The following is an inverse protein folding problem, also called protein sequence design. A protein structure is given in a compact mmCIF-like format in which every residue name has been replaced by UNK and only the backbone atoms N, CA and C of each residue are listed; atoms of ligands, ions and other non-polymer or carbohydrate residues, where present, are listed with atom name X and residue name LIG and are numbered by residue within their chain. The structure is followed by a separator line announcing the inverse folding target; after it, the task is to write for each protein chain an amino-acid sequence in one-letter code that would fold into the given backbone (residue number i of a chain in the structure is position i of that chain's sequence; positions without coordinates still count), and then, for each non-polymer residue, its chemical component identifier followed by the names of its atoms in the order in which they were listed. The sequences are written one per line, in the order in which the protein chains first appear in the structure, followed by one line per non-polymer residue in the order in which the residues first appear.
data_IF_762269221160
#
_entry.id   IF_762269221160
#
_cell.length_a   1.000
_cell.length_b   1.000
_cell.length_c   1.000
_cell.angle_alpha   90.00
_cell.angle_beta   90.00
_cell.angle_gamma   90.00
#
_symmetry.space_group_name_H-M   'P 1'
#
loop_
_entity.id
_entity.type
_entity.pdbx_description
1 polymer ?
#
# COMPACT_ATOMS: atom_id res chain seq x y z
N UNK A 1 32.36 -21.40 23.98
CA UNK A 1 31.76 -20.18 24.06
C UNK A 1 31.31 -18.99 23.86
N UNK A 2 32.87 -18.46 23.67
CA UNK A 2 33.14 -17.90 23.29
C UNK A 2 32.50 -16.87 21.92
N UNK A 3 33.07 -17.41 21.34
CA UNK A 3 32.83 -16.99 20.02
C UNK A 3 31.06 -17.15 19.33
N UNK A 4 30.24 -17.58 19.93
CA UNK A 4 28.93 -17.36 19.80
C UNK A 4 28.77 -15.69 20.51
N UNK A 5 29.32 -15.64 21.84
CA UNK A 5 28.93 -13.90 22.61
C UNK A 5 29.78 -13.15 21.43
N UNK A 6 30.67 -13.28 20.74
CA UNK A 6 30.95 -12.21 19.56
C UNK A 6 30.15 -12.44 18.48
N UNK A 7 30.15 -13.30 17.57
CA UNK A 7 29.00 -13.45 16.43
C UNK A 7 27.84 -12.74 16.84
N UNK A 8 27.19 -12.59 17.83
CA UNK A 8 25.69 -12.44 18.56
C UNK A 8 26.14 -10.68 18.63
N UNK A 9 27.38 -10.34 19.50
CA UNK A 9 26.97 -8.77 19.33
C UNK A 9 27.60 -8.10 18.08
N UNK A 10 28.55 -8.61 17.90
CA UNK A 10 29.17 -8.15 15.85
C UNK A 10 27.53 -8.74 15.17
N UNK A 11 27.28 -9.73 15.08
CA UNK A 11 25.42 -9.44 14.22
C UNK A 11 24.71 -8.44 14.95
N UNK A 12 24.35 -8.20 16.27
CA UNK A 12 23.75 -7.38 17.08
C UNK A 12 24.32 -5.43 16.88
N UNK A 13 25.46 -5.51 16.31
CA UNK A 13 25.60 -4.11 15.99
C UNK A 13 25.66 -4.16 14.41
N UNK A 14 25.95 -4.99 13.77
CA UNK A 14 25.62 -4.72 12.34
C UNK A 14 24.40 -4.37 11.98
N UNK A 15 23.47 -5.12 12.31
CA UNK A 15 22.13 -4.78 12.51
C UNK A 15 22.12 -3.48 12.70
N UNK A 16 21.96 -3.41 13.59
CA UNK A 16 22.30 -2.01 14.38
C UNK A 16 22.46 -0.81 13.56
N UNK A 17 23.62 -0.96 12.75
CA UNK A 17 24.09 0.00 11.53
C UNK A 17 22.86 -0.39 10.73
N UNK A 18 23.21 -1.14 9.80
CA UNK A 18 21.78 -1.48 8.68
C UNK A 18 20.56 -0.79 8.77
N UNK A 19 19.85 -0.85 10.22
CA UNK A 19 18.69 -0.37 10.81
C UNK A 19 18.66 1.01 10.19
N UNK A 20 19.89 1.98 11.31
CA UNK A 20 20.22 3.42 10.93
C UNK A 20 20.28 3.75 9.89
N UNK A 21 20.89 3.31 8.98
CA UNK A 21 21.21 3.76 7.64
C UNK A 21 19.92 3.36 6.49
N UNK A 22 19.15 2.32 6.99
CA UNK A 22 17.55 2.04 6.59
C UNK A 22 16.58 3.14 6.81
N UNK A 23 16.60 3.54 8.05
CA UNK A 23 15.91 4.71 7.98
C UNK A 23 15.96 5.95 8.07
N UNK A 24 17.34 6.19 7.72
CA UNK A 24 17.83 7.57 6.97
C UNK A 24 17.91 7.55 5.49
N UNK A 25 17.56 6.21 5.11
CA UNK A 25 16.99 6.47 3.56
C UNK A 25 15.73 6.23 3.27
N UNK A 26 14.89 6.09 4.16
CA UNK A 26 13.55 6.00 4.27
C UNK A 26 13.03 6.73 4.79
N UNK A 27 13.65 7.91 5.10
CA UNK A 27 13.04 8.72 6.05
C UNK A 27 13.54 10.02 4.46
N UNK A 28 14.72 10.42 3.70
CA UNK A 28 14.33 10.84 2.44
C UNK A 28 13.78 10.37 1.25
N UNK A 29 13.69 9.40 1.35
CA UNK A 29 12.06 9.05 -0.34
C UNK A 29 10.90 8.93 0.45
N UNK A 30 10.62 8.73 1.56
CA UNK A 30 9.09 8.85 1.99
C UNK A 30 8.84 10.67 2.08
N UNK A 31 9.53 11.87 2.37
CA UNK A 31 9.68 12.74 2.89
C UNK A 31 9.51 13.56 1.27
N UNK A 32 10.22 12.86 -0.02
CA UNK A 32 10.16 13.07 -0.98
C UNK A 32 8.67 13.13 -1.69
N UNK A 33 8.34 11.64 -1.38
CA UNK A 33 7.12 10.99 -2.47
C UNK A 33 5.97 11.48 -1.55
N UNK A 34 5.45 11.70 -0.29
CA UNK A 34 4.85 12.16 0.35
C UNK A 34 4.61 13.65 0.20
N UNK A 35 5.54 14.86 -0.24
CA UNK A 35 5.57 15.86 -0.94
C UNK A 35 4.88 15.84 -2.05
N UNK A 36 5.60 15.28 -3.27
CA UNK A 36 5.22 14.86 -4.18
C UNK A 36 3.69 14.71 -4.69
N UNK A 37 2.59 13.47 -3.65
CA UNK A 37 2.05 13.08 -3.10
C UNK A 37 1.06 14.60 -2.78
N UNK A 38 1.39 15.39 -2.13
CA UNK A 38 0.48 16.50 -1.14
C UNK A 38 0.47 17.81 -2.71
N UNK A 39 1.88 17.73 -3.49
CA UNK A 39 1.30 18.42 -4.79
C UNK A 39 0.83 18.17 -5.27
N UNK A 40 0.62 16.66 -5.85
CA UNK A 40 -0.59 15.99 -6.74
C UNK A 40 -2.46 16.06 -6.03
N UNK A 41 -2.53 15.88 -4.59
CA UNK A 41 -3.52 16.31 -3.86
C UNK A 41 -4.10 18.00 -4.47
N UNK A 42 -2.90 18.89 -4.11
CA UNK A 42 -3.44 19.94 -4.00
C UNK A 42 -3.82 20.68 -5.70
N UNK A 43 -3.65 20.10 -6.46
CA UNK A 43 -3.35 20.33 -8.21
C UNK A 43 -5.05 19.82 -8.40
N UNK A 44 -5.65 18.74 -7.70
CA UNK A 44 -6.83 17.77 -7.30
C UNK A 44 -6.71 16.86 -8.69
N UNK A 45 -5.51 16.29 -9.14
CA UNK A 45 -4.75 15.46 -9.51
C UNK A 45 -5.12 13.80 -9.08
N UNK A 46 -5.50 14.23 -7.46
CA UNK A 46 -5.98 13.25 -6.96
C UNK A 46 -7.18 12.99 -6.96
N UNK A 47 -7.96 13.80 -6.66
CA UNK A 47 -9.43 14.01 -6.89
C UNK A 47 -9.93 13.27 -8.36
N UNK A 48 -9.36 13.67 -9.51
CA UNK A 48 -9.57 13.03 -10.41
C UNK A 48 -9.17 11.49 -10.90
N UNK A 49 -8.55 11.20 -10.24
CA UNK A 49 -7.57 9.93 -10.13
C UNK A 49 -8.96 9.37 -9.26
N UNK A 50 -9.39 9.61 -8.17
CA UNK A 50 -10.62 8.99 -7.31
C UNK A 50 -11.92 8.90 -8.23
N UNK A 51 -12.42 9.66 -9.29
CA UNK A 51 -13.38 9.63 -9.80
C UNK A 51 -13.47 9.02 -10.88
N UNK A 52 -11.95 8.47 -11.36
CA UNK A 52 -11.73 7.54 -12.54
C UNK A 52 -11.86 6.20 -11.85
N UNK A 53 -11.34 6.07 -10.61
CA UNK A 53 -11.50 4.52 -9.65
C UNK A 53 -13.05 4.67 -9.22
N UNK A 54 -13.56 5.13 -9.25
CA UNK A 54 -15.26 5.42 -8.71
C UNK A 54 -15.90 4.42 -8.86
N UNK A 55 -16.17 3.70 -9.94
CA UNK A 55 -17.02 2.53 -10.09
C UNK A 55 -16.23 1.37 -9.38
N UNK A 56 -14.95 1.55 -9.22
CA UNK A 56 -14.07 0.16 -8.66
C UNK A 56 -14.21 0.07 -6.88
N UNK A 57 -14.39 1.67 -6.56
CA UNK A 57 -13.95 2.41 -5.22
C UNK A 57 -15.55 1.95 -4.59
N UNK A 58 -17.34 2.26 -5.51
CA UNK A 58 -18.34 2.07 -5.21
C UNK A 58 -18.48 0.34 -4.83
N UNK A 59 -17.81 -0.10 -5.88
CA UNK A 59 -17.95 -1.94 -5.77
C UNK A 59 -17.60 -2.46 -4.25
N UNK A 60 -16.44 -2.00 -4.46
CA UNK A 60 -15.28 -2.64 -3.15
C UNK A 60 -15.83 -2.11 -1.41
N UNK A 61 -16.30 -0.77 -1.96
CA UNK A 61 -16.65 0.19 -0.48
C UNK A 61 -18.22 0.37 -0.56
N UNK A 62 -19.07 -0.28 -0.62
CA UNK A 62 -20.27 0.35 -1.21
C UNK A 62 -21.41 1.02 -0.15
N UNK A 63 -20.57 1.24 1.63
CA UNK A 63 -20.66 1.80 2.75
C UNK A 63 -19.44 3.32 3.09
N UNK A 64 -19.12 3.19 1.88
CA UNK A 64 -18.18 4.79 2.27
C UNK A 64 -18.88 5.84 0.62
N UNK A 65 -19.34 6.93 1.52
CA UNK A 65 -18.90 8.06 0.79
C UNK A 65 -18.37 8.69 -0.52
N UNK A 66 -19.13 8.61 -1.66
CA UNK A 66 -18.56 8.85 -3.20
C UNK A 66 -17.83 10.14 -3.09
N UNK A 67 -17.71 10.97 -2.38
CA UNK A 67 -17.04 12.27 -1.71
C UNK A 67 -16.48 12.39 -0.68
N UNK A 68 -16.29 11.33 0.09
CA UNK A 68 -15.67 11.17 1.33
C UNK A 68 -13.75 11.39 1.32
N UNK A 69 -13.20 12.10 2.35
CA UNK A 69 -11.80 11.44 2.65
C UNK A 69 -11.76 10.40 2.56
N UNK A 70 -11.98 9.70 3.44
CA UNK A 70 -11.64 7.96 3.41
C UNK A 70 -11.60 7.11 2.30
N UNK A 71 -12.35 7.45 0.99
CA UNK A 71 -12.61 7.11 -0.35
C UNK A 71 -11.26 7.65 -1.31
N UNK A 72 -10.97 9.01 -0.93
CA UNK A 72 -10.13 9.94 -1.63
C UNK A 72 -8.46 9.01 -1.36
N UNK A 73 -8.25 8.84 -0.52
CA UNK A 73 -7.20 8.39 0.38
C UNK A 73 -6.78 6.75 0.14
N UNK A 74 -8.32 5.82 -0.22
CA UNK A 74 -7.90 4.60 -0.78
C UNK A 74 -7.53 4.49 -1.77
N UNK A 75 -8.32 4.99 -2.47
CA UNK A 75 -7.75 5.49 -4.13
C UNK A 75 -6.55 5.64 -4.39
N UNK A 76 -6.25 6.89 -3.52
CA UNK A 76 -4.90 7.23 -4.02
C UNK A 76 -3.39 5.67 -3.66
N UNK A 77 -3.94 5.78 -2.86
CA UNK A 77 -3.13 3.92 -2.49
C UNK A 77 -3.10 2.84 -3.63
N UNK A 78 -4.17 3.10 -3.85
CA UNK A 78 -4.96 1.71 -4.95
C UNK A 78 -3.72 2.36 -6.26
N UNK A 79 -4.00 3.75 -6.88
CA UNK A 79 -3.15 4.12 -7.57
C UNK A 79 -2.10 4.08 -7.57
N UNK A 80 -1.24 4.36 -6.71
CA UNK A 80 0.42 4.52 -6.07
C UNK A 80 0.69 3.46 -6.43
N UNK A 81 0.06 1.69 -6.01
CA UNK A 81 -0.06 0.48 -5.88
C UNK A 81 0.05 0.48 -7.46
N UNK A 82 -0.46 0.94 -8.67
CA UNK A 82 -0.43 0.39 -9.52
C UNK A 82 0.13 0.80 -10.60
N UNK A 83 0.41 2.19 -10.03
CA UNK A 83 1.77 2.85 -10.78
C UNK A 83 3.48 2.80 -10.21
N UNK A 84 3.30 1.78 -9.54
CA UNK A 84 4.80 1.09 -9.12
C UNK A 84 5.15 2.16 -7.87
N UNK A 85 4.22 3.44 -7.46
CA UNK A 85 4.88 4.47 -6.72
C UNK A 85 4.81 3.63 -5.15
N UNK A 86 5.30 2.42 -4.90
CA UNK A 86 4.91 1.83 -3.80
C UNK A 86 5.73 3.07 -2.11
N UNK A 87 6.50 3.77 -2.50
CA UNK A 87 6.54 4.48 -1.16
C UNK A 87 6.15 5.83 -1.20
N UNK A 88 4.74 6.07 -2.06
CA UNK A 88 4.42 7.07 -1.97
C UNK A 88 2.33 6.29 -1.49
N UNK A 89 2.49 5.16 -1.35
CA UNK A 89 1.21 4.11 -1.13
C UNK A 89 1.40 3.98 0.29
N UNK A 90 2.08 3.81 0.67
CA UNK A 90 2.38 3.64 2.52
C UNK A 90 1.48 4.66 3.44
N UNK A 91 2.03 6.01 2.98
CA UNK A 91 1.95 7.03 3.58
C UNK A 91 -0.17 7.65 3.60
N UNK A 92 -0.16 7.15 2.01
CA UNK A 92 -1.64 7.19 1.83
C UNK A 92 -2.77 6.13 2.44
N UNK A 93 -2.12 5.13 2.52
CA UNK A 93 -3.04 3.78 3.33
C UNK A 93 -3.12 4.02 4.66
N UNK A 94 -2.18 4.92 5.15
CA UNK A 94 -2.31 5.24 7.25
C UNK A 94 -3.26 6.04 6.92
N UNK A 95 -3.08 7.44 5.99
CA UNK A 95 -4.71 8.39 5.86
C UNK A 95 -5.61 7.59 5.65
N UNK A 96 -5.95 6.88 4.69
CA UNK A 96 -7.13 5.80 4.27
C UNK A 96 -7.42 5.27 5.89
N UNK A 97 -6.66 4.43 6.76
CA UNK A 97 -6.98 3.80 8.31
C UNK A 97 -7.31 4.67 9.23
N UNK A 98 -7.21 6.08 9.00
CA UNK A 98 -7.11 6.95 10.08
C UNK A 98 -8.74 7.47 9.47
N UNK A 99 -8.90 7.90 8.72
CA UNK A 99 -10.03 8.20 8.22
C UNK A 99 -11.46 7.34 8.07
N UNK A 100 -11.24 6.13 7.76
CA UNK A 100 -12.28 4.94 8.44
C UNK A 100 -12.35 4.63 9.67
N UNK A 101 -11.14 5.18 10.63
CA UNK A 101 -11.28 4.81 12.54
C UNK A 101 -12.38 5.87 12.60
N UNK A 102 -12.06 7.44 12.05
CA UNK A 102 -13.08 8.09 12.10
C UNK A 102 -14.39 8.17 11.88
N UNK A 103 -14.58 7.81 10.60
CA UNK A 103 -15.89 7.03 10.55
C UNK A 103 -16.62 6.42 10.90
N UNK A 104 -16.12 5.32 11.41
CA UNK A 104 -16.01 4.33 12.19
C UNK A 104 -17.02 4.56 13.71
N UNK A 105 -16.20 5.67 14.15
CA UNK A 105 -16.33 6.32 15.49
C UNK A 105 -18.13 7.48 15.33
N UNK A 106 -17.56 7.72 14.21
CA UNK A 106 -19.29 8.94 14.25
C UNK A 106 -20.30 7.61 13.93
N UNK A 107 -19.95 6.91 13.49
CA UNK A 107 -21.19 5.73 12.97
C UNK A 107 -21.45 5.51 14.79
N UNK A 108 -20.76 5.31 15.86
CA UNK A 108 -21.59 4.97 16.89
C UNK A 108 -21.30 3.93 17.21
N UNK A 109 -20.41 2.82 16.11
CA UNK A 109 -20.03 1.45 16.20
C UNK A 109 -18.13 1.95 17.28
N UNK A 110 -18.96 2.03 18.57
CA UNK A 110 -17.63 1.92 19.81
C UNK A 110 -17.25 0.93 19.89
N UNK A 111 -16.80 -0.23 19.00
CA UNK A 111 -15.85 -1.09 19.73
C UNK A 111 -14.71 -1.32 19.64
N UNK A 112 -13.46 -0.40 20.63
CA UNK A 112 -12.43 -0.17 20.45
C UNK A 112 -12.15 -1.66 20.33
N UNK A 113 -10.52 -1.82 19.39
CA UNK A 113 -9.85 -3.18 19.04
C UNK A 113 -10.72 -3.89 18.09
N UNK A 114 -12.00 -3.48 17.22
CA UNK A 114 -12.22 -4.61 16.40
C UNK A 114 -12.54 -3.64 14.94
N UNK A 115 -11.28 -4.12 13.65
CA UNK A 115 -11.65 -3.85 12.33
C UNK A 115 -13.09 -3.64 11.85
N UNK A 116 -13.38 -2.72 11.03
CA UNK A 116 -14.42 -2.37 10.53
C UNK A 116 -14.24 -2.96 9.19
N UNK A 117 -15.33 -4.02 8.77
CA UNK A 117 -15.41 -4.02 7.33
C UNK A 117 -14.61 -3.74 5.86
N UNK A 118 -14.79 -2.46 6.26
CA UNK A 118 -14.08 -1.71 5.43
C UNK A 118 -12.44 -1.53 5.43
N UNK A 119 -11.79 -1.39 6.81
CA UNK A 119 -10.94 -1.84 6.95
C UNK A 119 -9.90 -2.75 6.79
N UNK A 120 -10.79 -4.02 6.98
CA UNK A 120 -10.70 -5.68 6.89
C UNK A 120 -10.09 -5.20 5.20
N UNK A 121 -10.94 -5.14 4.26
CA UNK A 121 -11.78 -4.77 2.93
C UNK A 121 -10.36 -4.11 2.21
N UNK A 122 -10.02 -3.37 2.55
CA UNK A 122 -8.20 -1.87 2.58
C UNK A 122 -7.07 -2.66 2.72
N UNK A 123 -7.35 -3.43 3.73
CA UNK A 123 -6.06 -4.25 4.21
C UNK A 123 -5.72 -5.29 2.90
N UNK A 124 -6.73 -6.30 2.89
CA UNK A 124 -6.46 -7.31 1.74
C UNK A 124 -6.06 -6.83 0.61
N UNK A 125 -6.52 -5.66 0.28
CA UNK A 125 -6.58 -5.31 -1.03
C UNK A 125 -5.08 -4.66 -1.42
N UNK A 126 -4.87 -4.43 0.08
CA UNK A 126 -3.08 -3.34 -0.42
C UNK A 126 -2.34 -4.30 -0.19
N UNK A 127 -2.72 -5.75 0.26
CA UNK A 127 -1.55 -6.87 0.59
C UNK A 127 -1.78 -7.80 -0.67
N UNK A 128 -3.09 -7.79 -1.48
CA UNK A 128 -3.31 -8.58 -2.63
C UNK A 128 -2.04 -7.74 -4.23
N UNK A 129 -2.12 -6.66 -3.56
CA UNK A 129 -1.10 -5.40 -4.41
C UNK A 129 -0.63 -5.84 -5.89
N UNK A 130 -2.01 -5.29 -6.28
CA UNK A 130 -2.57 -5.01 -7.74
C UNK A 130 -1.47 -4.52 -8.71
N UNK A 131 -0.05 -4.47 -8.30
CA UNK A 131 1.14 -3.92 -9.48
C UNK A 131 1.11 -3.98 -10.87
N UNK A 132 0.65 -3.03 -11.54
CA UNK A 132 0.88 -3.17 -12.99
C UNK A 132 2.13 -3.00 -13.56
N UNK A 133 3.39 -1.91 -12.84
CA UNK A 133 4.75 -1.79 -13.19
C UNK A 133 5.66 -2.39 -11.98
N UNK A 134 5.86 -3.47 -12.14
CA UNK A 134 6.95 -3.55 -10.80
C UNK A 134 8.00 -3.07 -11.19
N UNK A 135 8.40 -1.87 -11.02
CA UNK A 135 9.50 -1.08 -11.86
C UNK A 135 10.51 -0.93 -10.51
N UNK A 136 10.62 -1.10 -9.03
CA UNK A 136 11.27 -1.95 -8.35
C UNK A 136 12.29 -3.14 -8.69
N UNK A 137 11.80 -4.44 -9.36
CA UNK A 137 12.24 -5.82 -9.62
C UNK A 137 12.75 -5.38 -10.92
N UNK A 138 12.33 -4.59 -11.66
CA UNK A 138 12.74 -3.97 -12.89
C UNK A 138 14.43 -3.67 -12.50
N UNK A 139 14.23 -2.35 -11.85
CA UNK A 139 15.62 -2.06 -11.49
C UNK A 139 16.55 -2.43 -10.62
N UNK A 140 16.14 -3.96 -9.73
CA UNK A 140 16.83 -4.69 -8.99
C UNK A 140 17.46 -5.82 -10.15
N UNK A 141 16.77 -5.88 -11.34
CA UNK A 141 17.37 -7.00 -11.96
C UNK A 141 17.93 -6.38 -12.98
N UNK A 142 18.08 -4.87 -12.84
CA UNK A 142 19.46 -4.31 -13.90
C UNK A 142 19.94 -3.88 -12.91
N UNK A 143 20.28 -3.81 -11.89
CA UNK A 143 21.55 -3.48 -11.13
C UNK A 143 22.15 -5.11 -11.03
N UNK A 144 21.99 -5.98 -11.14
CA UNK A 144 22.51 -7.35 -11.06
C UNK A 144 22.94 -8.06 -12.68
N UNK A 145 22.29 -7.50 -13.77
CA UNK A 145 23.21 -7.41 -14.75
C UNK A 145 22.03 -8.85 -15.52
N UNK A 146 20.86 -8.31 -15.37
CA UNK A 146 19.78 -8.75 -16.06
C UNK A 146 19.66 -9.01 -17.78
N UNK A 147 20.04 -9.46 -18.50
CA UNK A 147 20.06 -9.57 -20.29
C UNK A 147 18.64 -8.71 -20.50
N UNK A 148 17.39 -9.47 -19.48
CA UNK A 148 15.99 -8.87 -20.06
C UNK A 148 15.36 -8.63 -18.56
N UNK A 149 15.75 -7.58 -18.21
CA UNK A 149 14.72 -6.95 -16.57
C UNK A 149 13.28 -7.04 -16.63
N UNK A 150 12.98 -7.12 -18.17
CA UNK A 150 11.21 -6.87 -17.86
C UNK A 150 10.41 -8.44 -18.65
N UNK A 151 11.10 -9.11 -18.34
CA UNK A 151 10.76 -10.86 -18.42
C UNK A 151 9.81 -11.32 -17.36
N UNK A 152 9.79 -10.37 -16.16
CA UNK A 152 9.25 -10.44 -14.91
C UNK A 152 7.73 -9.94 -15.41
N UNK A 153 7.58 -8.96 -16.09
CA UNK A 153 6.49 -8.65 -15.98
C UNK A 153 5.36 -8.90 -16.66
N UNK A 154 5.38 -9.72 -17.15
CA UNK A 154 4.32 -10.82 -17.12
C UNK A 154 3.84 -11.71 -16.70
N UNK A 155 4.76 -12.15 -16.00
CA UNK A 155 4.15 -13.35 -15.12
C UNK A 155 3.60 -12.76 -13.68
N UNK A 156 4.23 -11.15 -13.67
CA UNK A 156 4.40 -10.58 -11.82
C UNK A 156 2.48 -9.77 -12.30
N UNK A 157 1.98 -9.60 -13.62
CA UNK A 157 0.92 -8.94 -13.88
C UNK A 157 -0.34 -10.38 -13.90
N UNK A 158 0.15 -11.28 -14.40
CA UNK A 158 -1.06 -12.52 -14.14
C UNK A 158 -1.11 -13.21 -12.40
N UNK A 159 0.15 -13.27 -11.85
CA UNK A 159 0.05 -13.66 -10.62
C UNK A 159 -0.71 -12.35 -9.50
N UNK A 160 -0.18 -11.26 -10.10
CA UNK A 160 -1.06 -9.98 -9.09
C UNK A 160 -3.07 -9.74 -9.19
N UNK A 161 -2.67 -10.38 -10.71
CA UNK A 161 -4.30 -10.12 -11.44
C UNK A 161 -5.32 -11.30 -10.85
N UNK A 162 -4.95 -12.84 -10.38
CA UNK A 162 -5.36 -13.79 -9.88
C UNK A 162 -5.17 -13.29 -8.56
N UNK A 163 -4.45 -12.99 -8.22
CA UNK A 163 -4.32 -12.70 -6.20
C UNK A 163 -5.61 -11.72 -6.10
N UNK A 164 -5.37 -10.58 -7.08
CA UNK A 164 -6.93 -9.49 -6.54
C UNK A 164 -7.90 -10.19 -6.76
N UNK A 165 -8.08 -10.79 -7.78
CA UNK A 165 -9.56 -11.81 -8.22
C UNK A 165 -9.77 -12.65 -7.01
N UNK A 166 -9.02 -13.13 -6.43
CA UNK A 166 -9.44 -14.18 -5.51
C UNK A 166 -9.64 -13.16 -4.03
N UNK A 167 -8.76 -11.97 -3.81
CA UNK A 167 -9.03 -11.05 -2.56
C UNK A 167 -10.55 -10.45 -2.70
N UNK A 168 -10.89 -10.20 -3.86
CA UNK A 168 -12.01 -9.12 -4.48
C UNK A 168 -13.46 -9.90 -4.21
N UNK A 169 -12.97 -11.67 -4.50
CA UNK A 169 -14.31 -12.76 -4.41
C UNK A 169 -14.45 -12.75 -3.19
N UNK A 170 -13.31 -13.28 -2.17
CA UNK A 170 -12.92 -13.17 -0.96
C UNK A 170 -13.96 -12.33 0.43
N UNK A 171 -13.19 -10.85 -0.24
CA UNK A 171 -13.97 -10.03 0.88
C UNK A 171 -15.49 -9.77 0.17
N UNK A 172 -15.76 -9.68 -0.94
CA UNK A 172 -17.28 -9.70 -1.07
C UNK A 172 -18.52 -10.90 -0.75
N UNK A 173 -17.83 -12.02 0.07
CA UNK A 173 -18.28 -13.77 0.16
C UNK A 173 -18.31 -13.14 1.62
N UNK A 174 -17.77 -12.75 2.14
CA UNK A 174 -17.52 -12.31 3.82
C UNK A 174 -18.02 -10.95 4.26
N UNK A 175 -18.51 -10.19 3.45
CA UNK A 175 -19.03 -8.83 3.69
C UNK A 175 -20.18 -8.75 3.60
N UNK A 176 -20.97 -9.97 2.68
CA UNK A 176 -22.54 -10.06 2.84
C UNK A 176 -22.61 -11.33 3.79
N UNK A 177 -22.22 -11.60 4.77
CA UNK A 177 -22.69 -12.65 5.87
C UNK A 177 -22.41 -11.71 7.00
#
# INVERSE_FOLDING_TARGET
MNIWKTAVTDGAIQASKEAVTLCITMLGVMTLWTGVLEIGDRSGLVDQLAGRMGPILTFLFPGLDPDGEARKQISVNMTANICGLNWAATPSGLKAMEELEKLKEQQGKVVHNTASNEMCTFLILNISSLQLIPVNMIAYRQQYGSVNPTAIVGPAIMATAVSTLVAVVFCKVMNKR
#
